data_IF_897578727089
#
_entry.id   IF_897578727089
#
_cell.length_a   1.000
_cell.length_b   1.000
_cell.length_c   1.000
_cell.angle_alpha   90.00
_cell.angle_beta   90.00
_cell.angle_gamma   90.00
#
_symmetry.space_group_name_H-M   'P 1'
#
loop_
_entity.id
_entity.type
_entity.pdbx_description
1 polymer ?
#
# COMPACT_ATOMS: atom_id res chain seq x y z
N UNK A 1 24.89 12.98 13.24
CA UNK A 1 23.49 12.89 12.23
C UNK A 1 23.64 11.16 12.12
N UNK A 2 23.14 10.33 12.81
CA UNK A 2 23.22 9.14 12.78
C UNK A 2 22.26 8.71 11.77
N UNK A 3 22.79 8.70 10.59
CA UNK A 3 22.42 7.71 9.05
C UNK A 3 22.74 6.21 9.64
N UNK A 4 21.49 5.60 10.24
CA UNK A 4 21.18 4.37 10.25
C UNK A 4 21.74 3.54 9.12
N UNK A 5 23.20 3.07 9.31
CA UNK A 5 23.68 1.86 8.18
C UNK A 5 22.72 1.26 8.01
N UNK A 6 22.35 1.32 6.75
CA UNK A 6 21.24 0.16 6.18
C UNK A 6 19.88 0.57 5.74
N UNK A 7 19.25 2.03 6.43
CA UNK A 7 18.09 2.00 5.61
C UNK A 7 18.06 3.15 4.98
N UNK A 8 17.56 2.81 3.85
CA UNK A 8 17.49 3.81 2.77
C UNK A 8 15.63 3.98 2.69
N UNK A 9 15.95 4.95 2.60
CA UNK A 9 14.08 5.85 2.39
C UNK A 9 13.84 6.73 1.49
N UNK A 10 12.31 6.19 0.96
CA UNK A 10 11.50 5.40 1.71
C UNK A 10 11.83 3.91 1.62
N UNK A 11 11.14 3.55 2.74
CA UNK A 11 11.07 2.11 2.78
C UNK A 11 9.81 1.67 3.03
N UNK A 12 9.45 0.55 2.33
CA UNK A 12 7.65 -0.30 2.33
C UNK A 12 8.13 -1.92 3.15
N UNK A 13 6.81 -2.17 3.24
CA UNK A 13 6.70 -3.29 4.27
C UNK A 13 4.82 -3.78 4.62
N UNK A 14 5.21 -5.31 4.54
CA UNK A 14 3.79 -4.97 5.27
C UNK A 14 4.48 -5.37 6.79
N UNK A 15 3.26 -4.89 8.19
CA UNK A 15 3.54 -5.22 8.81
C UNK A 15 2.07 -6.16 9.72
N UNK A 16 2.31 -7.78 9.99
CA UNK A 16 0.83 -8.30 10.27
C UNK A 16 -0.09 -8.31 8.87
N UNK A 17 0.53 -8.44 7.53
CA UNK A 17 -0.09 -7.76 6.35
C UNK A 17 -0.42 -5.96 6.23
N UNK A 18 -0.64 -5.41 6.89
CA UNK A 18 -0.98 -3.85 7.10
C UNK A 18 -0.01 -3.39 6.39
N UNK A 19 -0.35 -2.33 5.90
CA UNK A 19 0.83 -2.26 4.31
C UNK A 19 2.01 -0.65 5.70
N UNK A 20 2.73 -0.40 5.61
CA UNK A 20 3.00 0.74 6.37
C UNK A 20 4.45 1.10 5.26
N UNK A 21 4.57 2.51 5.37
CA UNK A 21 5.77 2.99 4.77
C UNK A 21 6.50 3.80 5.95
N UNK A 22 7.81 4.15 5.41
CA UNK A 22 8.29 4.75 6.35
C UNK A 22 9.14 5.87 5.35
N UNK A 23 8.83 7.00 5.87
CA UNK A 23 9.87 8.08 5.19
C UNK A 23 10.70 9.28 5.43
N UNK A 24 11.57 9.72 4.86
CA UNK A 24 12.63 10.63 6.00
C UNK A 24 11.63 12.45 6.10
N UNK A 25 11.95 12.42 7.16
CA UNK A 25 10.78 14.06 7.62
C UNK A 25 11.81 15.54 7.29
N UNK A 26 11.18 16.38 6.46
CA UNK A 26 12.34 17.52 6.48
C UNK A 26 13.73 17.87 7.83
N UNK A 27 13.40 17.66 9.29
CA UNK A 27 14.19 17.66 10.10
C UNK A 27 15.11 16.22 9.73
N UNK A 28 15.47 15.22 9.40
CA UNK A 28 16.38 14.65 9.01
C UNK A 28 15.89 13.28 9.85
N UNK A 29 15.00 13.34 10.34
CA UNK A 29 14.21 12.24 11.21
C UNK A 29 13.33 11.11 10.29
N UNK A 30 12.54 10.29 10.46
CA UNK A 30 11.66 9.49 9.92
C UNK A 30 10.45 9.42 10.38
N UNK A 31 9.44 8.89 9.72
CA UNK A 31 7.83 9.07 10.01
C UNK A 31 7.07 7.83 9.53
N UNK A 32 6.66 6.93 10.04
CA UNK A 32 5.67 6.20 10.16
C UNK A 32 4.27 5.57 9.57
N UNK A 33 3.81 5.61 8.34
CA UNK A 33 2.46 5.64 7.98
C UNK A 33 2.23 4.24 8.00
N UNK A 34 1.01 3.81 8.21
CA UNK A 34 0.21 2.66 8.18
C UNK A 34 -0.96 2.84 7.56
N UNK A 35 -1.66 1.89 6.64
CA UNK A 35 -2.98 2.51 5.64
C UNK A 35 -4.05 2.10 7.22
N UNK A 36 -4.75 2.76 7.59
CA UNK A 36 -6.15 2.64 8.09
C UNK A 36 -6.88 1.59 7.31
N UNK A 37 -7.40 0.35 8.14
CA UNK A 37 -8.77 -0.60 7.69
C UNK A 37 -10.01 0.26 7.58
N UNK A 38 -10.23 1.38 8.32
CA UNK A 38 -11.49 2.30 8.21
C UNK A 38 -11.76 3.00 7.30
N UNK A 39 -10.72 3.66 6.82
CA UNK A 39 -10.53 4.97 5.75
C UNK A 39 -9.92 4.42 4.28
N UNK A 40 -8.76 3.61 4.70
CA UNK A 40 -7.66 3.54 3.72
C UNK A 40 -6.99 4.86 3.77
N UNK A 41 -7.03 5.82 4.38
CA UNK A 41 -6.06 6.52 4.98
C UNK A 41 -4.37 6.42 5.37
N UNK A 42 -3.88 7.51 5.57
CA UNK A 42 -2.65 7.03 6.40
C UNK A 42 -2.97 7.52 7.86
N UNK A 43 -2.79 6.79 8.59
CA UNK A 43 -1.96 6.90 10.52
C UNK A 43 -0.82 6.68 10.33
N UNK A 44 -0.38 8.06 11.17
CA UNK A 44 1.11 7.88 11.95
C UNK A 44 1.14 7.06 12.78
N UNK A 45 2.28 5.94 12.98
CA UNK A 45 2.50 5.06 13.70
C UNK A 45 4.37 4.63 14.66
N UNK A 46 4.45 6.34 14.59
CA UNK A 46 6.14 6.15 15.12
C UNK A 46 6.29 4.63 15.97
N UNK A 47 5.71 4.49 16.90
CA UNK A 47 6.03 3.28 17.68
C UNK A 47 6.12 2.28 16.63
N UNK A 48 5.77 2.14 15.79
CA UNK A 48 6.39 0.82 15.08
C UNK A 48 7.79 0.23 14.20
N UNK A 49 8.52 2.11 14.53
CA UNK A 49 9.51 2.32 13.76
C UNK A 49 10.56 1.55 13.91
N UNK A 50 10.87 1.18 15.36
CA UNK A 50 11.50 0.31 15.96
C UNK A 50 11.20 -1.01 16.12
N UNK A 51 10.11 -1.98 15.88
CA UNK A 51 9.63 -2.94 15.37
C UNK A 51 10.26 -3.09 14.46
N UNK A 52 10.11 -2.89 13.16
CA UNK A 52 10.08 -2.97 12.29
C UNK A 52 11.42 -2.83 11.40
N UNK A 53 12.22 -1.87 12.15
CA UNK A 53 13.75 -1.84 11.62
C UNK A 53 14.75 -2.72 12.31
N UNK A 54 14.79 -3.15 13.64
CA UNK A 54 14.88 -4.37 14.42
C UNK A 54 14.28 -5.68 13.49
N UNK A 55 13.36 -5.88 13.46
CA UNK A 55 12.85 -7.22 13.28
C UNK A 55 12.30 -8.19 14.29
N UNK A 56 11.95 -7.10 14.92
CA UNK A 56 11.06 -7.74 16.60
C UNK A 56 9.85 -7.69 16.37
N UNK A 57 9.33 -8.86 16.90
CA UNK A 57 7.92 -8.79 17.35
C UNK A 57 6.46 -9.65 16.47
N UNK A 58 7.50 -9.76 15.26
CA UNK A 58 5.94 -9.88 14.52
C UNK A 58 6.39 -10.33 12.84
N UNK A 59 5.70 -10.54 11.99
CA UNK A 59 5.52 -10.99 11.00
C UNK A 59 5.71 -9.69 10.11
N UNK A 60 7.34 -9.05 9.30
CA UNK A 60 7.55 -8.38 9.14
C UNK A 60 7.74 -8.35 7.58
N UNK A 61 7.47 -7.90 6.21
CA UNK A 61 8.29 -7.90 5.17
C UNK A 61 8.06 -7.12 4.21
N UNK A 62 9.44 -7.05 3.68
CA UNK A 62 10.09 -5.18 2.96
C UNK A 62 9.32 -5.47 1.84
N UNK A 63 9.00 -4.48 1.07
CA UNK A 63 8.64 -4.59 -0.37
C UNK A 63 9.28 -3.44 -1.36
N UNK A 64 9.37 -3.14 -2.22
CA UNK A 64 9.86 -2.62 -3.29
C UNK A 64 8.40 -1.65 -3.52
N UNK A 65 9.27 -1.07 -4.06
CA UNK A 65 7.51 0.48 -4.35
C UNK A 65 6.44 -0.19 -5.15
N UNK A 66 6.83 -0.96 -6.21
CA UNK A 66 5.37 -1.92 -7.00
C UNK A 66 4.65 -2.74 -6.32
N UNK A 67 5.41 -3.69 -6.08
CA UNK A 67 5.10 -4.51 -5.22
C UNK A 67 4.06 -3.85 -3.92
N UNK A 68 4.74 -2.99 -3.08
CA UNK A 68 3.58 -1.86 -2.06
C UNK A 68 2.14 -1.96 -2.40
N UNK A 69 2.75 -0.75 -3.90
CA UNK A 69 1.29 -0.08 -4.45
C UNK A 69 0.39 -1.42 -4.92
N UNK A 70 0.38 -2.99 -4.57
CA UNK A 70 -0.43 -3.37 -4.99
C UNK A 70 -0.73 -4.22 -3.64
N UNK A 71 -0.32 -3.99 -2.75
CA UNK A 71 -0.38 -4.57 -1.07
C UNK A 71 -1.46 -3.44 -0.68
N UNK A 72 -0.88 -2.20 -0.89
CA UNK A 72 -2.14 -1.24 -0.28
C UNK A 72 -3.36 -1.10 -1.28
N UNK A 73 -3.38 -1.32 -2.29
CA UNK A 73 -4.75 -1.55 -2.94
C UNK A 73 -5.58 -2.96 -2.55
N UNK A 74 -4.67 -4.11 -2.71
CA UNK A 74 -5.23 -5.21 -2.33
C UNK A 74 -6.42 -4.99 -1.10
N UNK A 75 -5.11 -4.20 -0.09
CA UNK A 75 -5.60 -4.23 1.49
C UNK A 75 -6.85 -2.95 1.40
N UNK A 76 -7.05 -2.29 0.71
CA UNK A 76 -7.92 -1.16 0.70
C UNK A 76 -9.92 -1.85 -0.15
N UNK A 77 -9.43 -2.63 -1.11
CA UNK A 77 -10.08 -3.60 -1.78
C UNK A 77 -11.07 -4.34 -1.11
N UNK A 78 -10.01 -5.42 0.01
CA UNK A 78 -10.62 -5.83 1.06
C UNK A 78 -11.46 -5.69 2.31
N UNK A 79 -10.87 -4.18 2.69
CA UNK A 79 -11.91 -3.77 3.77
C UNK A 79 -12.78 -2.49 3.34
N UNK A 80 -12.59 -1.59 2.54
CA UNK A 80 -13.23 -0.90 2.67
C UNK A 80 -14.67 -1.26 1.02
N UNK A 81 -16.11 -0.49 1.41
CA UNK A 81 -16.59 -0.73 0.47
C UNK A 81 -16.87 1.08 0.74
N UNK A 82 -17.57 1.46 -0.93
CA UNK A 82 -18.63 2.26 -1.16
C UNK A 82 -18.63 2.91 -2.90
N UNK A 83 -19.09 3.83 -3.04
CA UNK A 83 -19.22 4.27 -4.58
C UNK A 83 -18.64 4.73 -5.33
N UNK A 84 -18.84 4.88 -6.76
CA UNK A 84 -17.80 5.59 -7.42
C UNK A 84 -16.47 4.60 -8.13
N UNK A 85 -15.85 5.66 -9.24
CA UNK A 85 -14.35 4.97 -9.90
C UNK A 85 -14.20 3.87 -9.30
N UNK A 86 -13.03 4.54 -8.55
CA UNK A 86 -12.39 3.16 -7.59
C UNK A 86 -12.68 1.82 -7.05
N UNK A 87 -13.81 2.31 -6.47
CA UNK A 87 -14.72 0.91 -6.14
C UNK A 87 -15.40 0.13 -7.40
N UNK A 88 -15.66 0.66 -8.72
CA UNK A 88 -16.00 -0.20 -9.64
C UNK A 88 -14.41 -1.20 -10.39
N UNK A 89 -13.39 -0.40 -9.62
CA UNK A 89 -12.66 -0.54 -10.49
C UNK A 89 -12.17 -1.86 -9.38
N UNK A 90 -12.33 -1.83 -8.21
CA UNK A 90 -12.35 -3.05 -7.26
C UNK A 90 -13.02 -4.41 -7.40
N UNK A 91 -14.49 -3.77 -8.04
CA UNK A 91 -15.23 -5.07 -7.96
C UNK A 91 -15.10 -5.48 -9.63
N UNK A 92 -14.32 -5.00 -10.36
CA UNK A 92 -13.87 -5.26 -11.77
C UNK A 92 -12.08 -6.80 -11.03
N UNK A 93 -11.30 -6.18 -10.38
CA UNK A 93 -10.62 -7.07 -9.94
C UNK A 93 -10.83 -8.11 -9.31
N UNK A 94 -12.42 -7.96 -8.42
CA UNK A 94 -13.01 -8.90 -7.64
C UNK A 94 -13.41 -9.98 -8.48
N UNK A 95 -14.48 -10.00 -9.54
CA UNK A 95 -14.45 -10.61 -10.68
C UNK A 95 -13.96 -10.91 -10.79
N UNK A 96 -13.01 -10.59 -11.33
CA UNK A 96 -11.75 -11.90 -12.18
C UNK A 96 -10.86 -12.96 -11.12
N UNK A 97 -10.72 -12.07 -10.14
CA UNK A 97 -9.99 -13.01 -9.18
C UNK A 97 -11.02 -14.66 -8.75
N UNK A 98 -12.37 -13.72 -8.84
CA UNK A 98 -14.02 -14.80 -8.39
C UNK A 98 -13.65 -15.50 -9.36
N UNK A 99 -13.59 -15.54 -10.75
CA UNK A 99 -14.00 -16.17 -11.88
C UNK A 99 -12.55 -16.94 -12.27
N UNK A 100 -11.17 -16.73 -11.57
CA UNK A 100 -9.98 -17.85 -11.43
C UNK A 100 -10.15 -18.95 -10.40
N UNK A 101 -10.73 -18.63 -9.26
CA UNK A 101 -11.31 -19.21 -7.90
C UNK A 101 -12.30 -20.00 -8.55
N UNK A 102 -13.33 -19.50 -9.52
CA UNK A 102 -14.80 -20.52 -9.49
C UNK A 102 -14.45 -21.73 -11.01
N UNK A 103 -13.48 -21.40 -11.78
CA UNK A 103 -12.44 -22.18 -12.59
C UNK A 103 -11.19 -22.91 -11.92
N UNK A 104 -11.00 -23.22 -10.69
CA UNK A 104 -10.57 -23.68 -10.20
C UNK A 104 -9.02 -23.30 -10.40
N UNK A 105 -8.52 -22.34 -10.91
CA UNK A 105 -7.27 -22.09 -11.31
C UNK A 105 -6.52 -20.89 -10.80
N UNK A 106 -5.26 -20.36 -10.84
CA UNK A 106 -4.92 -19.18 -10.43
C UNK A 106 -5.17 -18.13 -12.28
N UNK A 107 -5.29 -16.88 -11.83
CA UNK A 107 -5.47 -16.07 -13.09
C UNK A 107 -4.17 -16.17 -13.46
N UNK A 108 -4.65 -16.39 -15.11
CA UNK A 108 -3.43 -15.80 -15.99
C UNK A 108 -2.47 -15.00 -16.12
N UNK A 109 -1.54 -14.67 -16.87
CA UNK A 109 -0.23 -13.24 -16.90
C UNK A 109 -1.41 -12.47 -17.34
N UNK A 110 -1.88 -12.37 -18.49
CA UNK A 110 -3.43 -11.55 -18.84
C UNK A 110 -4.38 -10.82 -17.95
N UNK A 111 -4.28 -11.94 -16.68
CA UNK A 111 -5.54 -11.35 -15.81
C UNK A 111 -4.46 -10.63 -14.85
N UNK A 112 -3.38 -11.03 -14.55
CA UNK A 112 -2.55 -10.43 -13.80
C UNK A 112 -1.97 -8.94 -13.86
N UNK A 113 -1.41 -9.04 -15.53
CA UNK A 113 -1.21 -7.80 -15.60
C UNK A 113 -2.39 -6.75 -15.93
N UNK A 114 -3.30 -7.14 -15.86
CA UNK A 114 -4.97 -6.43 -15.56
C UNK A 114 -4.88 -6.12 -14.28
N UNK A 115 -5.27 -7.26 -13.05
CA UNK A 115 -5.32 -6.62 -11.93
C UNK A 115 -4.00 -5.11 -11.56
N UNK A 116 -2.73 -6.02 -12.24
CA UNK A 116 -1.47 -4.76 -11.22
C UNK A 116 -2.02 -3.27 -12.27
N UNK A 117 -2.47 -2.93 -12.99
CA UNK A 117 -2.97 -2.06 -13.80
C UNK A 117 -3.67 -1.20 -13.23
N UNK A 118 -4.79 -2.00 -12.56
CA UNK A 118 -5.83 -1.31 -12.14
C UNK A 118 -5.85 -0.89 -11.05
N UNK A 119 -4.85 -1.45 -10.30
CA UNK A 119 -3.97 -1.57 -8.62
C UNK A 119 -3.29 -0.45 -9.01
N UNK A 120 -2.55 -0.21 -9.60
CA UNK A 120 -1.51 1.18 -10.15
C UNK A 120 -2.53 2.52 -10.41
N UNK A 121 -3.60 2.04 -10.99
CA UNK A 121 -4.57 3.25 -11.21
C UNK A 121 -5.51 3.75 -10.10
N UNK A 122 -5.68 2.85 -9.29
CA UNK A 122 -7.08 2.82 -8.01
C UNK A 122 -5.71 3.15 -6.97
N UNK A 123 -4.38 3.33 -6.70
CA UNK A 123 -3.56 3.77 -6.05
C UNK A 123 -3.56 5.59 -6.10
N UNK A 124 -3.32 5.88 -7.77
CA UNK A 124 -2.51 7.03 -8.01
C UNK A 124 -4.08 7.99 -7.51
N UNK A 125 -5.35 7.36 -7.59
CA UNK A 125 -6.71 8.33 -7.65
C UNK A 125 -6.87 8.33 -6.47
N UNK A 126 -6.76 7.33 -5.54
CA UNK A 126 -7.03 7.39 -4.01
C UNK A 126 -6.24 8.44 -3.18
N UNK A 127 -5.02 7.87 -3.49
CA UNK A 127 -3.92 8.96 -2.94
C UNK A 127 -4.22 10.51 -3.47
N UNK A 128 -4.56 10.72 -4.64
CA UNK A 128 -4.94 11.91 -5.02
C UNK A 128 -6.07 12.72 -4.18
N UNK A 129 -7.47 11.78 -3.77
CA UNK A 129 -8.23 11.90 -3.16
C UNK A 129 -7.83 12.30 -1.52
N UNK A 130 -7.21 11.39 -0.89
CA UNK A 130 -6.18 11.49 0.34
C UNK A 130 -5.56 13.08 0.74
N UNK A 131 -4.83 13.15 -0.40
CA UNK A 131 -4.22 14.00 -0.83
C UNK A 131 -5.06 15.76 -0.35
N UNK A 132 -5.65 15.69 -1.51
CA UNK A 132 -7.04 16.70 -1.65
C UNK A 132 -7.64 16.91 -0.45
N UNK A 133 -7.94 15.91 0.69
CA UNK A 133 -8.96 16.00 2.05
C UNK A 133 -7.48 16.21 3.19
N UNK A 134 -6.05 16.34 3.07
CA UNK A 134 -4.97 16.93 4.12
C UNK A 134 -4.50 15.94 4.64
N UNK A 135 -4.73 14.72 3.97
CA UNK A 135 -3.21 13.56 4.69
C UNK A 135 -2.41 13.49 4.27
N UNK A 136 -1.51 14.04 5.24
CA UNK A 136 0.37 14.36 4.95
C UNK A 136 0.80 13.03 4.89
N UNK A 137 -0.02 11.85 4.66
CA UNK A 137 0.92 10.50 4.28
C UNK A 137 0.62 9.97 2.97
N UNK A 138 -0.16 11.21 2.02
CA UNK A 138 -1.07 10.57 0.49
C UNK A 138 0.39 10.99 -0.53
N UNK A 139 0.63 9.88 -0.82
CA UNK A 139 2.08 10.17 -2.41
C UNK A 139 1.44 9.29 -3.06
N UNK A 140 0.68 9.78 -4.02
CA UNK A 140 0.66 9.26 -5.70
C UNK A 140 1.70 9.02 -5.93
N UNK A 141 3.03 9.06 -5.81
CA UNK A 141 4.13 9.40 -6.78
C UNK A 141 4.83 7.98 -6.90
N UNK A 142 4.64 7.32 -5.50
CA UNK A 142 5.50 5.76 -5.36
C UNK A 142 4.56 5.25 -6.65
N UNK A 143 3.58 5.21 -7.31
CA UNK A 143 3.08 4.31 -8.66
C UNK A 143 4.12 5.07 -9.65
N UNK A 144 4.74 6.06 -9.43
CA UNK A 144 5.19 6.19 -10.67
C UNK A 144 6.94 5.73 -10.79
N UNK A 145 7.46 4.94 -9.56
CA UNK A 145 8.08 4.43 -9.03
C UNK A 145 8.34 3.35 -9.87
N UNK A 146 7.65 2.78 -10.74
CA UNK A 146 7.43 1.41 -11.27
C UNK A 146 7.86 1.45 -12.85
#
# INVERSE_FOLDING_TARGET
>A
MTQMPGLVLPSYYLYHQSPVKIVETPDGGARVWRVSIDTGGWQEKNDLFTEIIFDIGGDIFRRNAEDFVQEVEAFRAHYLKGEGPIFALYETVRSIESLADAESRRETPREQALIRGIRQRTFVMFEEQLRAAGDLGADPSIAAAT
#
